data_IF_263779005985
#
_entry.id   IF_263779005985
#
_cell.length_a   1.000
_cell.length_b   1.000
_cell.length_c   1.000
_cell.angle_alpha   90.00
_cell.angle_beta   90.00
_cell.angle_gamma   90.00
#
_symmetry.space_group_name_H-M   'P 1'
#
loop_
_entity.id
_entity.type
_entity.pdbx_description
1 polymer ?
#
# COMPACT_ATOMS: atom_id res chain seq x y z
N UNK A 1 1.43 -34.50 21.39
CA UNK A 1 0.19 -33.49 20.27
C UNK A 1 -1.08 -34.55 20.23
N UNK A 2 -2.56 -33.06 20.40
CA UNK A 2 -3.39 -33.59 20.21
C UNK A 2 -3.83 -33.75 19.07
N UNK A 3 -5.16 -34.76 18.89
CA UNK A 3 -5.05 -35.53 17.54
C UNK A 3 -6.00 -34.43 16.79
N UNK A 4 -5.88 -33.75 15.74
CA UNK A 4 -6.87 -32.93 15.05
C UNK A 4 -7.69 -33.98 14.73
N UNK A 5 -9.54 -33.01 15.01
CA UNK A 5 -10.49 -33.62 14.82
C UNK A 5 -10.42 -33.64 13.17
N UNK A 6 -11.15 -34.86 12.80
CA UNK A 6 -11.25 -34.77 11.22
C UNK A 6 -12.49 -34.97 10.66
N UNK A 7 -13.40 -34.46 9.32
CA UNK A 7 -14.49 -34.79 8.82
C UNK A 7 -15.15 -35.72 9.33
N UNK A 8 -14.60 -36.96 9.41
CA UNK A 8 -15.07 -38.19 9.48
C UNK A 8 -15.22 -38.62 11.03
N UNK A 9 -14.08 -38.05 11.66
CA UNK A 9 -14.45 -38.09 13.65
C UNK A 9 -15.88 -37.04 13.83
N UNK A 10 -15.84 -36.10 13.08
CA UNK A 10 -16.79 -35.17 13.06
C UNK A 10 -18.41 -36.42 12.47
N UNK A 11 -18.29 -36.84 11.28
CA UNK A 11 -19.50 -37.89 11.00
C UNK A 11 -19.81 -39.06 12.31
N UNK A 12 -18.51 -39.70 12.59
CA UNK A 12 -18.96 -40.79 13.74
C UNK A 12 -19.72 -40.19 14.49
N UNK A 13 -19.21 -39.07 15.39
CA UNK A 13 -20.07 -37.99 16.61
C UNK A 13 -21.38 -37.75 16.46
N UNK A 14 -21.50 -37.31 14.91
CA UNK A 14 -22.79 -36.98 14.43
C UNK A 14 -24.12 -38.47 14.62
N UNK A 15 -22.94 -39.66 13.75
CA UNK A 15 -24.20 -40.90 13.82
C UNK A 15 -24.25 -40.45 12.24
N UNK A 16 -23.62 -40.05 11.54
CA UNK A 16 -23.69 -40.19 10.12
C UNK A 16 -22.63 -40.47 9.09
N UNK A 17 -22.58 -40.92 7.81
CA UNK A 17 -21.67 -40.84 6.72
C UNK A 17 -21.08 -39.62 6.74
N UNK A 18 -19.67 -39.61 6.07
CA UNK A 18 -19.14 -38.77 6.30
C UNK A 18 -19.23 -37.67 5.01
N UNK A 19 -19.96 -38.04 3.76
CA UNK A 19 -20.47 -37.51 2.85
C UNK A 19 -21.99 -36.55 3.56
N UNK A 20 -22.53 -37.29 4.13
CA UNK A 20 -23.34 -36.48 5.23
C UNK A 20 -22.87 -35.18 5.79
N UNK A 21 -21.99 -34.91 6.32
CA UNK A 21 -20.86 -34.42 7.20
C UNK A 21 -20.66 -32.83 6.00
N UNK A 22 -20.16 -33.24 4.95
CA UNK A 22 -19.88 -32.56 3.35
C UNK A 22 -20.98 -31.88 2.74
N UNK A 23 -21.98 -32.92 2.81
CA UNK A 23 -23.29 -31.84 2.16
C UNK A 23 -24.26 -31.08 3.31
N UNK A 24 -24.10 -31.62 4.82
CA UNK A 24 -24.82 -30.42 5.79
C UNK A 24 -24.14 -29.14 5.74
N UNK A 25 -22.53 -29.03 5.33
CA UNK A 25 -21.80 -27.76 5.31
C UNK A 25 -21.92 -27.23 3.56
N UNK A 26 -22.63 -27.81 2.80
CA UNK A 26 -22.70 -27.10 1.47
C UNK A 26 -23.81 -26.84 1.56
N UNK A 27 -24.00 -25.68 1.32
CA UNK A 27 -25.14 -24.86 1.16
C UNK A 27 -26.34 -25.16 -0.39
N UNK A 28 -26.08 -25.43 -1.59
CA UNK A 28 -26.50 -25.75 -2.33
C UNK A 28 -27.15 -27.69 -1.81
N UNK A 29 -26.10 -28.41 -0.91
CA UNK A 29 -27.00 -29.94 -0.54
C UNK A 29 -27.01 -29.62 0.52
N UNK A 30 -27.25 -28.88 1.11
CA UNK A 30 -27.76 -28.90 2.56
C UNK A 30 -29.11 -29.06 2.91
N UNK A 31 -29.89 -28.72 1.96
CA UNK A 31 -31.93 -28.83 2.19
C UNK A 31 -32.14 -30.05 2.17
N UNK A 32 -30.93 -31.22 1.85
CA UNK A 32 -31.34 -32.50 1.77
C UNK A 32 -31.20 -33.33 3.28
N UNK A 33 -30.77 -32.61 3.95
CA UNK A 33 -30.42 -33.03 5.96
C UNK A 33 -31.36 -32.42 6.10
N UNK A 34 -32.40 -32.84 7.62
CA UNK A 34 -33.11 -32.51 8.05
C UNK A 34 -32.42 -31.46 8.87
N UNK A 35 -33.14 -30.46 9.08
CA UNK A 35 -32.93 -29.25 9.39
C UNK A 35 -32.23 -29.39 11.02
N UNK A 36 -32.52 -30.36 11.96
CA UNK A 36 -31.56 -30.57 13.12
C UNK A 36 -30.76 -31.42 12.79
N UNK A 37 -30.21 -32.13 12.04
CA UNK A 37 -29.47 -33.15 11.94
C UNK A 37 -28.74 -32.00 10.96
N UNK A 38 -28.39 -30.83 10.26
CA UNK A 38 -27.78 -30.19 9.52
C UNK A 38 -27.20 -29.43 10.99
N UNK A 39 -28.00 -28.61 11.96
CA UNK A 39 -27.35 -27.89 12.81
C UNK A 39 -26.61 -28.55 14.15
N UNK A 40 -26.90 -30.03 14.11
CA UNK A 40 -26.08 -31.06 15.18
C UNK A 40 -24.77 -31.03 14.20
N UNK A 41 -24.76 -31.46 12.90
CA UNK A 41 -23.65 -31.76 12.69
C UNK A 41 -22.63 -30.27 12.58
N UNK A 42 -23.03 -28.86 11.90
CA UNK A 42 -22.25 -27.24 12.24
C UNK A 42 -21.60 -27.15 13.62
N UNK A 43 -22.93 -27.21 14.56
CA UNK A 43 -22.06 -27.03 16.12
C UNK A 43 -21.05 -28.20 16.34
N UNK A 44 -21.01 -29.35 15.73
CA UNK A 44 -20.04 -29.94 16.38
C UNK A 44 -18.32 -29.81 15.31
N UNK A 45 -19.22 -29.01 14.44
CA UNK A 45 -17.75 -28.58 13.54
C UNK A 45 -17.22 -27.14 13.70
N UNK A 46 -18.07 -26.45 14.65
CA UNK A 46 -17.72 -25.38 15.06
C UNK A 46 -17.07 -25.45 16.51
N UNK A 47 -17.26 -26.72 17.06
CA UNK A 47 -16.93 -26.84 18.68
C UNK A 47 -15.73 -27.54 18.24
N UNK A 48 -15.28 -28.14 17.25
CA UNK A 48 -13.82 -28.67 17.04
C UNK A 48 -12.65 -27.85 16.21
N UNK A 49 -13.48 -26.90 15.30
CA UNK A 49 -12.42 -26.79 14.36
C UNK A 49 -12.25 -27.07 13.19
N UNK A 50 -13.36 -27.80 12.71
CA UNK A 50 -13.52 -28.83 10.85
C UNK A 50 -14.43 -28.04 10.72
N UNK A 51 -13.09 -27.14 9.25
CA UNK A 51 -13.73 -26.60 8.38
C UNK A 51 -14.28 -27.44 7.25
N UNK A 52 -15.17 -27.06 6.38
CA UNK A 52 -15.71 -27.89 5.25
C UNK A 52 -14.45 -27.90 4.29
N UNK A 53 -14.16 -29.02 3.81
CA UNK A 53 -13.30 -29.34 2.17
C UNK A 53 -13.45 -28.14 1.01
N UNK A 54 -12.29 -28.07 0.75
CA UNK A 54 -12.11 -27.18 -0.23
C UNK A 54 -13.97 -26.67 -1.40
N UNK A 55 -14.23 -27.75 -1.65
CA UNK A 55 -15.38 -27.94 -2.86
C UNK A 55 -16.34 -27.28 -2.04
N UNK A 56 -16.86 -27.57 -0.80
CA UNK A 56 -18.00 -26.83 0.04
C UNK A 56 -17.27 -25.57 0.64
N UNK A 57 -16.39 -25.22 0.64
CA UNK A 57 -16.32 -23.98 1.29
C UNK A 57 -16.07 -22.84 -0.20
N UNK A 58 -16.24 -23.17 -1.36
CA UNK A 58 -16.69 -22.04 -2.54
C UNK A 58 -17.96 -21.67 -2.15
N UNK A 59 -18.77 -22.68 -1.90
CA UNK A 59 -20.31 -22.09 -1.64
C UNK A 59 -20.92 -21.88 -0.51
N UNK A 60 -20.02 -21.96 0.29
CA UNK A 60 -20.02 -21.75 1.76
C UNK A 60 -20.35 -20.03 1.92
N UNK A 61 -22.07 -19.34 1.92
CA UNK A 61 -22.23 -17.57 1.89
C UNK A 61 -22.16 -17.57 3.69
N UNK A 62 -21.21 -18.02 4.50
CA UNK A 62 -20.56 -17.52 5.77
C UNK A 62 -19.54 -16.69 5.80
N UNK A 63 -19.52 -15.22 5.82
CA UNK A 63 -18.30 -14.64 5.66
C UNK A 63 -17.52 -14.97 6.58
N UNK A 64 -16.24 -15.30 6.39
CA UNK A 64 -15.23 -15.40 7.31
C UNK A 64 -14.67 -14.69 8.27
N UNK A 65 -15.12 -13.08 7.82
CA UNK A 65 -14.70 -11.91 8.35
C UNK A 65 -13.46 -11.90 8.72
N UNK A 66 -12.31 -12.14 7.69
CA UNK A 66 -11.14 -12.39 7.47
C UNK A 66 -10.61 -11.39 5.96
N UNK A 67 -9.77 -10.54 6.49
CA UNK A 67 -9.42 -10.02 5.22
C UNK A 67 -7.44 -10.28 4.84
N UNK A 68 -7.28 -10.48 3.69
CA UNK A 68 -6.04 -11.37 4.10
C UNK A 68 -5.26 -10.15 3.31
N UNK A 69 -4.04 -9.82 4.02
CA UNK A 69 -3.17 -8.88 3.08
C UNK A 69 -2.11 -9.32 2.57
N UNK A 70 -1.52 -9.92 1.11
CA UNK A 70 -0.64 -10.86 1.06
C UNK A 70 0.81 -9.61 0.07
N UNK A 71 1.51 -9.74 1.17
CA UNK A 71 2.67 -8.90 0.83
C UNK A 71 4.00 -9.59 1.12
N UNK A 72 4.97 -9.08 0.05
CA UNK A 72 6.31 -9.55 0.01
C UNK A 72 7.86 -9.05 1.37
N UNK A 73 8.39 -10.38 0.98
CA UNK A 73 9.53 -10.36 1.86
C UNK A 73 10.26 -8.52 1.49
N UNK A 74 9.94 -8.42 0.15
CA UNK A 74 10.74 -7.25 0.04
C UNK A 74 10.25 -5.52 0.03
N UNK A 75 8.67 -5.78 0.61
CA UNK A 75 8.18 -4.73 0.61
C UNK A 75 8.57 -4.31 2.57
N UNK A 76 9.92 -4.32 2.81
CA UNK A 76 10.52 -4.19 3.72
C UNK A 76 10.01 -2.62 4.72
N UNK A 77 9.08 -1.90 3.51
CA UNK A 77 8.04 -0.53 4.53
C UNK A 77 7.32 -0.51 5.21
N UNK A 78 6.82 -2.04 5.72
CA UNK A 78 6.00 -1.88 7.04
C UNK A 78 6.40 -1.30 8.57
N UNK A 79 7.58 -1.10 8.78
CA UNK A 79 8.02 -0.25 9.32
C UNK A 79 8.48 1.29 9.22
N UNK A 80 8.06 1.29 7.41
CA UNK A 80 8.32 2.97 7.80
C UNK A 80 6.90 3.44 8.40
N UNK A 81 6.97 5.01 9.03
CA UNK A 81 6.19 5.52 9.64
C UNK A 81 4.46 5.87 9.30
N UNK A 82 4.64 6.02 7.58
CA UNK A 82 3.79 6.00 6.78
C UNK A 82 2.77 4.73 6.66
N UNK A 83 3.63 4.21 6.27
CA UNK A 83 3.32 2.39 6.23
C UNK A 83 2.65 2.03 7.86
N UNK A 84 3.20 2.12 8.21
CA UNK A 84 2.77 1.48 10.28
C UNK A 84 1.41 2.10 10.63
N UNK A 85 1.13 3.25 9.88
CA UNK A 85 0.41 4.14 10.27
C UNK A 85 -0.96 3.83 9.84
N UNK A 86 -0.46 3.64 7.82
CA UNK A 86 -1.36 2.73 7.08
C UNK A 86 -2.62 1.73 7.70
N UNK A 87 -1.34 0.89 7.67
CA UNK A 87 -2.00 -0.58 8.23
C UNK A 87 -2.74 -0.64 9.58
N UNK A 88 -2.11 0.01 10.64
CA UNK A 88 -3.26 0.75 11.69
C UNK A 88 -4.60 1.31 11.45
N UNK A 89 -4.59 1.91 10.92
CA UNK A 89 -5.85 2.49 10.81
C UNK A 89 -6.88 1.62 9.55
N UNK A 90 -6.16 1.02 8.37
CA UNK A 90 -7.06 -0.32 7.96
C UNK A 90 -7.33 -1.12 9.40
N UNK A 91 -6.49 -1.55 9.93
CA UNK A 91 -7.05 -3.01 10.93
C UNK A 91 -8.18 -1.61 11.90
N UNK A 92 -7.94 -0.77 12.25
CA UNK A 92 -9.38 0.21 13.24
C UNK A 92 -10.32 -0.21 12.29
N UNK A 93 -10.59 0.46 10.76
CA UNK A 93 -11.51 0.78 10.29
C UNK A 93 -12.31 -0.77 9.76
N UNK A 94 -11.56 -1.75 9.56
CA UNK A 94 -11.72 -2.95 9.41
C UNK A 94 -12.36 -3.66 10.41
N UNK A 95 -12.16 -3.64 11.39
CA UNK A 95 -12.20 -4.09 13.34
C UNK A 95 -13.60 -3.51 13.92
N UNK A 96 -13.89 -2.26 13.65
CA UNK A 96 -14.93 -1.58 14.01
C UNK A 96 -16.27 -2.46 13.10
N UNK A 97 -16.20 -2.58 11.98
CA UNK A 97 -16.71 -3.44 10.75
C UNK A 97 -16.95 -4.57 10.90
N UNK A 98 -16.75 -5.22 12.26
CA UNK A 98 -16.12 -6.31 12.60
C UNK A 98 -15.46 -7.72 11.75
N UNK A 99 -14.56 -7.61 10.84
CA UNK A 99 -13.34 -7.89 10.35
C UNK A 99 -12.00 -8.05 11.04
N UNK A 100 -11.42 -9.05 10.56
CA UNK A 100 -10.01 -9.03 11.15
C UNK A 100 -9.36 -9.02 9.77
N UNK A 101 -7.82 -7.77 9.92
CA UNK A 101 -6.90 -8.12 8.73
C UNK A 101 -5.59 -8.86 9.56
N UNK A 102 -5.46 -10.04 8.47
CA UNK A 102 -4.10 -10.97 8.45
C UNK A 102 -3.39 -10.14 7.62
N UNK A 103 -2.24 -10.31 8.34
CA UNK A 103 -1.05 -9.79 7.23
C UNK A 103 -0.31 -11.15 7.06
N UNK A 104 -0.53 -11.40 5.54
CA UNK A 104 0.56 -12.92 5.21
C UNK A 104 1.70 -12.69 4.50
N UNK A 105 3.19 -12.61 5.09
CA UNK A 105 4.13 -12.72 3.87
C UNK A 105 4.67 -13.78 3.25
N UNK A 106 4.77 -13.02 2.01
CA UNK A 106 5.28 -14.17 1.03
C UNK A 106 7.02 -13.93 1.23
N UNK A 107 7.54 -15.08 0.94
CA UNK A 107 9.17 -15.11 0.10
C UNK A 107 9.13 -14.75 -1.24
N UNK A 108 9.74 -14.33 -2.03
CA UNK A 108 9.77 -13.50 -3.06
C UNK A 108 10.25 -14.37 -4.76
N UNK A 109 9.77 -15.16 -4.17
CA UNK A 109 11.17 -16.30 -5.09
C UNK A 109 9.95 -16.81 -6.25
N UNK A 110 9.56 -16.52 -7.26
CA UNK A 110 8.57 -16.73 -8.39
C UNK A 110 8.35 -18.42 -8.53
N UNK A 111 9.21 -19.28 -8.29
CA UNK A 111 9.70 -20.27 -8.64
C UNK A 111 8.55 -20.87 -7.20
N UNK A 112 8.46 -20.53 -6.41
CA UNK A 112 7.60 -20.72 -5.32
C UNK A 112 6.15 -19.83 -4.75
N UNK A 113 5.78 -19.35 -5.68
CA UNK A 113 4.93 -18.51 -5.88
C UNK A 113 3.54 -19.36 -5.55
N UNK A 114 3.67 -20.01 -6.75
CA UNK A 114 2.64 -21.35 -6.93
C UNK A 114 2.12 -22.10 -5.61
N UNK A 115 3.16 -22.62 -4.71
CA UNK A 115 3.27 -23.22 -3.60
C UNK A 115 2.82 -22.30 -2.90
N UNK A 116 3.13 -21.41 -1.96
CA UNK A 116 3.02 -20.31 -1.61
C UNK A 116 1.05 -19.74 -1.46
N UNK A 117 0.81 -19.46 -2.00
CA UNK A 117 -0.64 -19.33 -2.51
C UNK A 117 -1.35 -20.99 -2.49
N UNK A 118 -0.78 -21.65 -2.30
CA UNK A 118 -1.71 -23.15 -2.18
C UNK A 118 -1.50 -23.41 -0.96
N UNK A 119 -0.40 -22.77 0.20
CA UNK A 119 -0.68 -22.85 1.40
C UNK A 119 -1.36 -21.90 1.93
N UNK A 120 -1.54 -20.73 1.42
CA UNK A 120 -2.36 -19.46 1.90
C UNK A 120 -3.92 -19.76 1.78
N UNK A 121 -4.11 -20.66 0.64
CA UNK A 121 -5.58 -21.81 0.49
C UNK A 121 -6.02 -22.39 1.56
N UNK A 122 -4.68 -23.36 2.03
CA UNK A 122 -4.81 -24.17 2.83
C UNK A 122 -5.01 -24.28 4.17
N UNK A 123 -4.64 -22.90 4.90
CA UNK A 123 -4.39 -22.31 5.69
C UNK A 123 -5.71 -21.53 6.47
N UNK A 124 -6.75 -21.11 5.42
CA UNK A 124 -8.28 -20.75 5.54
C UNK A 124 -8.15 -19.81 4.30
N UNK A 125 -9.70 -19.47 4.29
CA UNK A 125 -10.44 -18.55 3.33
C UNK A 125 -10.29 -17.33 3.72
N UNK A 126 -10.17 -15.99 3.19
CA UNK A 126 -10.29 -14.76 3.59
C UNK A 126 -11.60 -14.13 2.81
N UNK A 127 -12.17 -13.09 3.28
CA UNK A 127 -13.68 -12.66 1.91
C UNK A 127 -12.67 -11.69 1.24
N UNK A 128 -11.82 -11.10 0.97
CA UNK A 128 -11.06 -10.34 0.33
C UNK A 128 -9.76 -10.56 0.63
N UNK A 129 -8.72 -10.83 -0.47
CA UNK A 129 -7.39 -10.66 -0.37
C UNK A 129 -7.07 -9.36 -0.86
N UNK A 130 -5.95 -8.84 -0.45
CA UNK A 130 -5.49 -7.16 -0.70
C UNK A 130 -4.14 -8.05 -1.06
N UNK A 131 -3.91 -7.87 -2.67
CA UNK A 131 -2.18 -8.15 -2.81
C UNK A 131 -2.14 -6.96 -3.58
N UNK A 132 -0.26 -7.36 -3.12
CA UNK A 132 0.63 -6.02 -3.81
C UNK A 132 1.36 -6.05 -5.02
N UNK A 133 0.88 -5.09 -5.97
CA UNK A 133 1.14 -5.37 -7.63
C UNK A 133 2.31 -6.33 -7.65
N UNK A 134 3.54 -6.24 -6.94
CA UNK A 134 4.66 -7.05 -7.75
C UNK A 134 4.89 -8.60 -7.01
N UNK A 135 3.60 -8.69 -6.12
CA UNK A 135 3.93 -10.08 -5.01
C UNK A 135 3.49 -11.26 -5.76
N UNK A 136 3.03 -11.35 -6.81
CA UNK A 136 2.22 -12.56 -7.65
C UNK A 136 2.17 -12.36 -9.22
N UNK A 137 2.89 -13.29 -9.73
CA UNK A 137 1.87 -13.16 -11.40
C UNK A 137 0.93 -13.74 -11.91
N UNK A 138 0.77 -13.58 -12.99
CA UNK A 138 -0.69 -13.63 -13.48
C UNK A 138 -0.96 -15.37 -13.16
N UNK A 139 -0.37 -16.09 -12.69
CA UNK A 139 -0.77 -17.57 -12.87
C UNK A 139 -0.96 -18.17 -11.21
N UNK A 140 -0.78 -17.15 -10.61
CA UNK A 140 -1.01 -17.26 -8.64
C UNK A 140 -1.82 -16.06 -8.49
N UNK A 141 -2.23 -15.60 -9.45
CA UNK A 141 -3.26 -14.37 -9.39
C UNK A 141 -4.42 -15.32 -9.79
N UNK A 142 -4.62 -16.18 -10.62
CA UNK A 142 -6.19 -16.97 -11.32
C UNK A 142 -6.28 -18.07 -10.34
N UNK A 143 -5.07 -18.72 -9.77
CA UNK A 143 -4.89 -19.59 -8.70
C UNK A 143 -5.50 -19.02 -7.46
N UNK A 144 -5.37 -17.49 -7.19
CA UNK A 144 -6.40 -16.71 -5.64
C UNK A 144 -7.72 -16.94 -6.17
N UNK A 145 -8.03 -16.50 -7.41
CA UNK A 145 -9.31 -16.30 -7.99
C UNK A 145 -10.16 -17.52 -8.65
N UNK A 146 -9.78 -18.47 -8.99
CA UNK A 146 -10.36 -19.90 -8.83
C UNK A 146 -11.06 -20.31 -7.27
N UNK A 147 -10.16 -20.05 -6.46
CA UNK A 147 -10.78 -20.02 -5.20
C UNK A 147 -11.24 -19.14 -4.23
N UNK A 148 -11.32 -17.70 -4.67
CA UNK A 148 -12.09 -16.49 -4.38
C UNK A 148 -12.19 -15.82 -5.47
N UNK A 149 -13.25 -14.82 -5.86
CA UNK A 149 -13.85 -13.73 -6.22
C UNK A 149 -13.23 -12.85 -5.80
N UNK A 150 -12.61 -12.32 -4.93
CA UNK A 150 -12.42 -11.10 -4.10
C UNK A 150 -11.12 -10.74 -4.09
N UNK A 151 -10.60 -10.09 -5.02
CA UNK A 151 -8.86 -9.66 -5.41
C UNK A 151 -8.91 -8.47 -5.33
N UNK A 152 -8.21 -7.56 -4.44
CA UNK A 152 -8.12 -6.29 -4.76
C UNK A 152 -6.40 -6.16 -4.93
N UNK A 153 -5.49 -5.87 -6.10
CA UNK A 153 -4.17 -5.70 -6.37
C UNK A 153 -4.11 -4.33 -5.78
N UNK A 154 -3.18 -4.12 -4.83
CA UNK A 154 -2.88 -2.61 -4.48
C UNK A 154 -1.61 -1.99 -5.12
N UNK A 155 -1.44 -1.29 -5.67
CA UNK A 155 -0.70 -0.27 -6.65
C UNK A 155 -0.10 0.89 -5.93
N UNK A 156 1.32 0.44 -5.28
CA UNK A 156 1.95 1.41 -4.22
C UNK A 156 2.84 2.84 -5.28
N UNK A 157 2.59 2.46 -6.80
CA UNK A 157 3.65 3.52 -7.65
C UNK A 157 2.62 3.73 -8.43
N UNK A 158 2.36 5.10 -9.12
CA UNK A 158 1.68 5.58 -10.03
C UNK A 158 1.45 4.61 -11.36
N UNK A 159 0.02 4.56 -11.09
CA UNK A 159 -0.75 3.79 -11.93
C UNK A 159 -0.33 4.78 -13.52
N UNK A 160 0.32 4.48 -14.37
CA UNK A 160 0.48 4.46 -15.61
C UNK A 160 -0.57 3.73 -16.74
N UNK A 161 -0.22 2.23 -16.25
CA UNK A 161 -0.96 1.11 -16.53
C UNK A 161 -1.47 0.05 -15.71
N UNK A 162 -2.07 -0.47 -15.73
CA UNK A 162 -2.70 -1.72 -14.95
C UNK A 162 -1.88 -2.76 -15.16
N UNK A 163 -1.10 -3.38 -14.09
CA UNK A 163 -0.14 -4.82 -14.86
C UNK A 163 -0.69 -5.67 -15.28
N UNK A 164 -2.09 -6.24 -14.98
CA UNK A 164 -2.45 -7.51 -15.75
C UNK A 164 -4.14 -6.43 -16.38
N UNK A 165 -3.73 -6.02 -17.59
CA UNK A 165 -4.92 -5.45 -17.94
C UNK A 165 -6.65 -6.50 -18.79
N UNK A 166 -5.74 -7.59 -19.13
CA UNK A 166 -6.78 -8.89 -19.45
C UNK A 166 -7.37 -9.49 -18.10
N UNK A 167 -7.30 -9.08 -17.06
CA UNK A 167 -7.88 -9.92 -15.72
C UNK A 167 -8.89 -9.08 -15.49
N UNK A 168 -10.15 -8.67 -15.97
CA UNK A 168 -11.32 -7.75 -15.65
C UNK A 168 -12.09 -8.44 -14.77
N UNK A 169 -11.70 -9.27 -13.59
CA UNK A 169 -12.25 -10.10 -12.57
C UNK A 169 -11.44 -9.34 -11.32
N UNK A 170 -10.63 -8.75 -11.58
CA UNK A 170 -9.34 -8.13 -10.72
C UNK A 170 -9.63 -6.11 -10.14
N UNK A 171 -9.90 -6.29 -8.92
CA UNK A 171 -10.10 -5.05 -8.67
C UNK A 171 -8.72 -4.38 -8.90
N UNK A 172 -8.65 -3.14 -8.94
CA UNK A 172 -7.64 -2.23 -8.67
C UNK A 172 -7.65 -0.77 -7.27
N UNK A 173 -6.78 -0.74 -6.26
CA UNK A 173 -6.43 0.39 -6.01
C UNK A 173 -5.07 1.15 -6.24
N UNK A 174 -4.82 2.01 -6.39
CA UNK A 174 -3.97 2.62 -6.72
C UNK A 174 -3.76 4.08 -6.29
N UNK A 175 -2.12 4.52 -6.70
CA UNK A 175 -2.45 6.19 -6.24
C UNK A 175 -1.37 6.86 -7.14
N UNK A 176 -2.30 8.00 -7.34
CA UNK A 176 -1.31 8.95 -8.61
C UNK A 176 -1.14 10.34 -7.92
N UNK A 177 -0.08 10.95 -7.97
CA UNK A 177 0.86 12.14 -7.63
C UNK A 177 0.58 12.75 -8.86
N UNK A 178 0.11 13.07 -9.85
CA UNK A 178 0.59 13.81 -11.04
C UNK A 178 0.44 14.92 -11.19
N UNK A 179 -1.17 14.67 -10.74
CA UNK A 179 -1.87 16.01 -10.42
C UNK A 179 -1.22 17.45 -9.67
N UNK A 180 -1.00 16.49 -8.24
CA UNK A 180 -0.49 17.72 -7.56
C UNK A 180 1.21 18.01 -7.43
N UNK A 181 1.82 17.17 -8.49
CA UNK A 181 3.36 17.18 -9.08
C UNK A 181 3.33 18.28 -9.92
N UNK A 182 2.11 18.51 -10.42
CA UNK A 182 1.97 19.32 -11.74
C UNK A 182 1.94 21.03 -11.08
N UNK A 183 0.79 20.51 -10.06
CA UNK A 183 0.55 22.00 -9.15
C UNK A 183 1.75 22.75 -8.53
N UNK A 184 2.68 21.48 -7.96
CA UNK A 184 3.70 21.89 -6.90
C UNK A 184 5.18 22.62 -8.21
N UNK A 185 5.11 22.15 -9.23
CA UNK A 185 5.72 22.47 -10.24
C UNK A 185 5.51 23.70 -10.71
N UNK A 186 3.98 23.78 -11.44
CA UNK A 186 3.19 25.59 -11.46
C UNK A 186 3.54 26.50 -10.25
N UNK A 187 3.68 25.80 -9.01
CA UNK A 187 4.02 27.22 -8.14
C UNK A 187 5.61 27.80 -7.38
N UNK A 188 6.41 26.86 -8.56
CA UNK A 188 7.64 27.06 -8.07
C UNK A 188 7.72 28.69 -9.00
N UNK A 189 8.48 29.56 -8.48
CA UNK A 189 8.78 31.23 -8.96
C UNK A 189 9.49 30.72 -10.68
N UNK A 190 9.03 31.58 -11.44
CA UNK A 190 9.85 31.06 -12.85
C UNK A 190 11.45 31.08 -12.41
N UNK A 191 12.21 32.31 -11.86
CA UNK A 191 13.33 32.33 -11.75
C UNK A 191 14.24 30.98 -10.88
N UNK A 192 13.00 30.16 -10.47
CA UNK A 192 14.06 29.35 -9.41
C UNK A 192 13.46 27.91 -10.36
N UNK A 193 12.86 27.90 -11.67
CA UNK A 193 12.77 26.70 -12.31
C UNK A 193 14.23 26.68 -13.23
N UNK A 194 14.89 26.96 -13.52
CA UNK A 194 15.94 27.19 -14.65
C UNK A 194 17.21 25.89 -13.30
N UNK A 195 17.00 25.54 -12.08
CA UNK A 195 18.20 24.99 -11.53
C UNK A 195 17.26 23.92 -10.32
N UNK A 196 16.91 23.13 -10.84
CA UNK A 196 16.03 22.16 -9.87
C UNK A 196 16.72 21.11 -9.69
N UNK A 197 17.34 20.68 -8.45
CA UNK A 197 17.69 19.27 -7.64
C UNK A 197 16.92 18.45 -7.45
N UNK A 198 16.75 17.23 -8.23
CA UNK A 198 16.04 16.20 -7.66
C UNK A 198 16.64 15.03 -6.68
N UNK A 199 16.26 15.42 -5.02
CA UNK A 199 17.28 14.65 -4.43
C UNK A 199 16.13 13.26 -3.52
N UNK A 200 16.80 12.35 -3.57
CA UNK A 200 15.81 11.18 -3.09
C UNK A 200 16.58 9.58 -3.28
N UNK A 201 16.20 8.83 -3.23
CA UNK A 201 16.39 7.54 -2.94
C UNK A 201 16.71 6.98 -4.71
N UNK A 202 17.79 6.22 -5.07
CA UNK A 202 18.27 5.58 -5.91
C UNK A 202 16.90 4.17 -6.18
N UNK A 203 15.60 4.59 -6.70
CA UNK A 203 14.58 3.57 -6.59
C UNK A 203 14.05 4.25 -7.05
N UNK A 204 13.21 3.05 -8.36
CA UNK A 204 11.76 3.16 -9.44
C UNK A 204 10.80 4.11 -9.15
N UNK A 205 10.09 4.45 -7.42
CA UNK A 205 9.41 6.04 -7.38
C UNK A 205 10.22 6.87 -7.68
N UNK A 206 11.51 7.32 -7.59
CA UNK A 206 12.98 8.02 -7.94
C UNK A 206 12.60 8.56 -9.61
N UNK A 207 12.96 7.71 -9.92
CA UNK A 207 12.93 7.11 -11.51
C UNK A 207 11.57 8.08 -12.09
N UNK A 208 10.28 7.52 -11.41
CA UNK A 208 9.05 8.22 -12.01
C UNK A 208 8.74 9.36 -11.84
N UNK A 209 9.31 9.70 -10.82
CA UNK A 209 9.10 11.16 -10.35
C UNK A 209 10.12 12.60 -10.84
N UNK A 210 11.45 12.17 -11.36
CA UNK A 210 12.50 12.51 -12.38
C UNK A 210 11.31 12.41 -13.93
N UNK A 211 11.21 11.66 -14.20
CA UNK A 211 10.17 11.50 -15.60
C UNK A 211 9.26 12.91 -15.88
N UNK A 212 8.66 12.86 -14.61
CA UNK A 212 7.35 13.76 -14.47
C UNK A 212 7.84 15.39 -14.40
N UNK A 213 8.94 15.49 -13.67
CA UNK A 213 9.83 17.13 -13.68
C UNK A 213 9.93 17.15 -15.32
N UNK A 214 10.60 16.21 -15.39
CA UNK A 214 11.26 16.70 -17.13
C UNK A 214 10.49 16.82 -18.42
N UNK A 215 8.82 16.17 -17.84
CA UNK A 215 7.98 16.38 -18.75
C UNK A 215 6.97 17.33 -18.42
N UNK A 216 7.19 17.94 -17.23
CA UNK A 216 7.01 19.14 -16.95
C UNK A 216 7.52 20.32 -18.04
N UNK A 217 9.41 20.34 -17.48
CA UNK A 217 10.17 21.25 -18.31
C UNK A 217 9.70 21.24 -19.57
N UNK A 218 9.80 20.37 -20.63
CA UNK A 218 9.68 20.23 -21.74
C UNK A 218 8.04 20.22 -22.32
N UNK A 219 7.04 20.78 -21.03
CA UNK A 219 6.01 20.93 -21.67
C UNK A 219 5.45 22.59 -21.58
N UNK A 220 6.68 23.00 -20.71
CA UNK A 220 6.86 24.29 -20.54
C UNK A 220 7.63 25.24 -21.51
N UNK A 221 8.22 24.47 -22.23
CA UNK A 221 9.50 25.08 -23.18
C UNK A 221 10.90 25.72 -22.56
N UNK A 222 11.29 24.57 -21.24
CA UNK A 222 12.27 25.03 -20.59
C UNK A 222 13.19 23.35 -20.56
N UNK A 223 14.65 23.95 -20.94
CA UNK A 223 15.22 22.24 -21.00
C UNK A 223 15.02 21.74 -20.31
N UNK A 224 15.28 20.09 -20.52
CA UNK A 224 15.43 19.16 -19.39
C UNK A 224 16.69 18.77 -18.00
N UNK A 225 18.11 19.83 -18.92
CA UNK A 225 18.85 19.99 -18.60
C UNK A 225 18.71 20.78 -17.15
N UNK A 226 17.93 21.44 -16.90
CA UNK A 226 17.05 22.15 -15.85
C UNK A 226 16.95 21.25 -14.42
N UNK A 227 16.70 20.26 -15.01
CA UNK A 227 16.55 18.58 -13.89
C UNK A 227 18.20 18.62 -13.88
N UNK A 228 18.76 18.45 -12.26
CA UNK A 228 19.69 17.57 -12.11
C UNK A 228 19.41 16.15 -11.22
N UNK A 229 19.90 15.38 -10.88
CA UNK A 229 19.43 13.88 -9.81
C UNK A 229 20.48 13.84 -8.88
N UNK A 230 20.18 13.39 -7.33
CA UNK A 230 21.29 12.99 -6.67
C UNK A 230 20.61 12.38 -6.10
N UNK A 231 21.15 11.25 -6.36
CA UNK A 231 19.96 9.77 -5.44
C UNK A 231 21.09 9.09 -5.03
N UNK A 232 20.85 9.16 -3.67
CA UNK A 232 21.46 8.18 -2.58
C UNK A 232 21.59 6.58 -2.90
N UNK A 233 22.45 5.94 -3.03
CA UNK A 233 22.01 4.34 -3.21
C UNK A 233 21.42 3.66 -1.67
N UNK A 234 20.16 3.24 -2.58
CA UNK A 234 19.39 2.32 -1.12
C UNK A 234 20.25 0.82 -1.25
N UNK A 235 20.96 0.95 -0.58
CA UNK A 235 21.86 -0.47 0.04
C UNK A 235 20.66 -1.41 1.33
N UNK A 236 20.08 -2.24 1.52
CA UNK A 236 19.05 -2.69 1.94
C UNK A 236 17.98 -1.83 3.01
N UNK A 237 17.05 -2.71 3.68
CA UNK A 237 16.10 -1.86 4.98
C UNK A 237 17.06 -1.27 6.04
N UNK A 238 16.20 0.50 5.58
CA UNK A 238 17.08 1.66 6.21
C UNK A 238 15.77 1.71 7.20
N UNK A 239 15.76 1.75 8.52
CA UNK A 239 14.93 2.38 9.52
C UNK A 239 14.52 3.68 9.08
N UNK A 240 13.46 4.73 9.33
CA UNK A 240 13.20 5.38 9.09
C UNK A 240 14.49 6.65 9.94
N UNK A 241 14.71 6.72 10.76
CA UNK A 241 15.95 7.15 11.35
C UNK A 241 17.53 7.30 11.06
N UNK A 242 17.28 6.40 10.24
CA UNK A 242 18.83 5.73 9.56
C UNK A 242 18.23 6.64 8.18
N UNK A 243 17.33 6.76 7.56
CA UNK A 243 17.19 7.39 6.14
C UNK A 243 17.62 8.79 6.08
N UNK A 244 16.85 9.68 7.55
CA UNK A 244 17.29 10.75 7.37
C UNK A 244 19.25 10.98 8.10
N UNK A 245 19.80 9.75 8.30
CA UNK A 245 21.14 9.96 8.88
C UNK A 245 22.00 9.39 7.42
N UNK A 246 21.25 9.00 6.59
CA UNK A 246 22.26 8.55 5.88
C UNK A 246 22.01 9.26 4.14
N UNK A 247 21.20 10.39 4.31
CA UNK A 247 20.62 11.51 3.86
C UNK A 247 21.49 12.54 3.93
N UNK A 248 21.81 12.50 5.06
CA UNK A 248 22.53 13.90 6.05
C UNK A 248 23.63 13.43 5.49
N UNK A 249 24.39 12.71 5.86
CA UNK A 249 25.76 12.18 5.49
C UNK A 249 26.06 12.39 3.65
N UNK A 250 25.50 11.71 3.38
CA UNK A 250 25.57 11.91 1.83
C UNK A 250 25.34 13.03 1.15
N UNK A 251 24.46 14.07 1.70
CA UNK A 251 24.34 15.43 1.58
C UNK A 251 25.43 16.42 1.88
N UNK A 252 25.92 15.88 3.02
CA UNK A 252 27.58 16.64 3.46
C UNK A 252 28.62 16.46 2.23
N UNK A 253 28.52 15.41 1.91
CA UNK A 253 29.62 14.87 0.82
C UNK A 253 29.78 15.71 -0.38
N UNK A 254 28.22 16.13 -0.61
CA UNK A 254 27.52 17.09 -1.39
C UNK A 254 27.61 18.41 -1.43
N UNK A 255 27.53 19.01 -0.19
CA UNK A 255 27.20 20.10 0.11
C UNK A 255 27.65 21.46 -0.93
N UNK A 256 28.89 21.31 -1.04
CA UNK A 256 29.27 22.78 -2.42
C UNK A 256 28.60 22.71 -3.76
N UNK A 257 27.79 21.25 -4.39
CA UNK A 257 27.02 21.36 -4.98
C UNK A 257 25.85 22.32 -5.41
N UNK A 258 25.71 22.30 -3.74
CA UNK A 258 23.60 22.33 -3.63
C UNK A 258 23.76 23.92 -3.88
N UNK A 259 24.37 25.06 -3.60
CA UNK A 259 24.93 26.32 -3.70
C UNK A 259 23.93 26.45 -5.01
N UNK A 260 24.23 26.00 -6.13
CA UNK A 260 23.93 26.24 -7.53
C UNK A 260 22.45 25.72 -8.01
N UNK A 261 21.90 25.27 -6.88
CA UNK A 261 20.17 25.11 -7.19
C UNK A 261 18.91 25.81 -6.65
N UNK A 262 18.25 26.27 -6.78
CA UNK A 262 17.22 27.43 -6.47
C UNK A 262 16.16 26.55 -6.32
N UNK A 263 15.76 24.95 -6.65
CA UNK A 263 14.68 24.37 -6.44
C UNK A 263 15.01 23.00 -5.79
N UNK A 264 14.64 22.72 -4.62
CA UNK A 264 14.72 21.16 -4.13
C UNK A 264 13.58 20.58 -3.97
N UNK A 265 13.74 19.38 -5.19
CA UNK A 265 12.35 18.41 -5.14
C UNK A 265 12.77 16.90 -4.06
N UNK A 266 12.13 17.02 -3.35
CA UNK A 266 13.20 15.37 -1.93
C UNK A 266 11.73 14.39 -2.18
N UNK A 267 12.29 13.54 -2.32
CA UNK A 267 11.25 12.40 -2.00
C UNK A 267 11.41 11.87 0.03
N UNK A 268 10.57 11.63 0.08
CA UNK A 268 10.00 11.44 1.59
C UNK A 268 10.75 12.14 2.66
N UNK A 269 11.42 11.56 3.69
CA UNK A 269 12.34 12.01 4.86
C UNK A 269 13.49 12.77 4.09
N UNK A 270 14.09 12.26 2.89
CA UNK A 270 14.89 13.28 2.89
C UNK A 270 14.98 14.71 2.42
N UNK A 271 13.99 15.22 2.86
CA UNK A 271 13.42 16.54 2.86
C UNK A 271 14.19 17.44 4.14
N UNK A 272 14.31 16.47 5.57
CA UNK A 272 14.62 17.18 6.80
C UNK A 272 15.79 17.37 6.94
N UNK A 273 16.96 16.18 6.46
CA UNK A 273 18.41 16.73 6.01
C UNK A 273 18.82 17.72 5.42
N UNK A 274 18.11 17.81 4.60
CA UNK A 274 17.98 18.83 3.28
C UNK A 274 18.24 20.38 3.88
N UNK A 275 16.81 20.40 4.39
CA UNK A 275 16.36 21.71 5.06
C UNK A 275 17.23 21.67 6.16
N UNK A 276 17.46 21.08 7.33
CA UNK A 276 18.20 21.59 8.00
C UNK A 276 19.60 21.77 7.38
N UNK A 277 20.53 21.46 6.56
CA UNK A 277 21.79 21.79 5.93
C UNK A 277 21.76 23.18 5.18
N UNK A 278 20.41 23.30 4.32
CA UNK A 278 20.44 24.57 3.49
C UNK A 278 20.32 25.92 4.74
N UNK A 279 19.91 25.35 5.97
CA UNK A 279 19.06 26.67 6.74
C UNK A 279 20.85 26.80 7.74
N UNK A 280 21.32 25.77 8.01
CA UNK A 280 22.97 26.52 8.31
C UNK A 280 24.16 26.98 7.21
N UNK A 281 23.29 27.07 5.98
CA UNK A 281 24.22 27.80 5.31
C UNK A 281 23.30 29.13 5.33
N UNK A 282 22.46 29.15 5.82
CA UNK A 282 21.97 30.42 5.62
C UNK A 282 20.87 31.02 4.10
N UNK A 283 20.53 29.62 4.23
CA UNK A 283 19.83 29.78 2.52
C UNK A 283 18.26 29.43 3.40
N UNK A 284 17.40 30.51 2.88
CA UNK A 284 15.49 30.76 3.41
C UNK A 284 14.95 30.36 2.47
N UNK A 285 14.29 28.67 3.06
CA UNK A 285 12.56 28.76 1.87
C UNK A 285 11.73 29.84 1.51
N UNK A 286 11.20 29.59 0.33
CA UNK A 286 10.64 31.02 0.46
C UNK A 286 10.89 32.26 -0.27
N UNK A 287 12.17 32.57 0.06
CA UNK A 287 13.01 33.80 0.10
C UNK A 287 14.28 33.65 -1.17
N UNK A 288 15.16 32.41 -0.67
CA UNK A 288 16.22 32.02 -1.67
C UNK A 288 16.06 30.91 -2.36
N UNK A 289 14.89 30.24 -2.00
CA UNK A 289 15.27 28.64 -2.45
C UNK A 289 13.52 28.15 -2.51
N UNK A 290 12.92 27.39 -3.56
CA UNK A 290 11.90 26.52 -3.14
C UNK A 290 12.23 24.83 -2.98
N UNK A 291 11.41 24.62 -2.05
CA UNK A 291 11.49 22.98 -1.36
C UNK A 291 10.25 22.49 -1.90
N UNK A 292 10.46 21.04 -2.80
CA UNK A 292 9.06 20.47 -2.60
C UNK A 292 9.77 18.96 -2.19
N UNK A 293 8.13 18.53 -1.36
CA UNK A 293 8.19 17.14 -1.33
C UNK A 293 7.06 16.25 -1.24
N UNK A 294 7.73 15.14 -1.67
CA UNK A 294 6.02 13.75 -1.64
C UNK A 294 6.76 13.52 -0.26
N UNK A 295 5.63 14.03 0.82
CA UNK A 295 5.45 13.08 2.06
C UNK A 295 3.86 12.43 2.16
N UNK A 296 4.35 11.00 3.10
CA UNK A 296 3.22 10.07 3.66
C UNK A 296 2.76 10.98 4.80
N UNK A 297 1.90 11.82 4.66
CA UNK A 297 1.38 12.80 5.85
C UNK A 297 -0.27 12.15 6.05
N UNK A 298 -0.77 12.11 7.63
CA UNK A 298 -1.64 11.86 8.26
C UNK A 298 -2.32 13.27 8.46
N UNK A 299 -3.46 13.50 8.93
CA UNK A 299 -4.39 14.41 9.42
C UNK A 299 -3.68 15.65 9.96
N UNK A 300 -2.45 15.48 10.78
CA UNK A 300 -1.30 16.56 11.24
C UNK A 300 -0.84 16.36 10.23
N UNK A 301 -0.15 17.86 9.72
CA UNK A 301 1.21 18.44 9.34
C UNK A 301 1.77 18.83 10.35
N UNK A 302 2.94 18.10 10.88
CA UNK A 302 4.34 18.99 11.92
C UNK A 302 4.19 19.73 11.32
N UNK A 303 4.65 21.43 12.34
CA UNK A 303 4.68 22.23 12.41
C UNK A 303 6.23 22.78 11.12
N UNK A 304 7.08 21.92 11.09
CA UNK A 304 8.24 21.99 10.28
C UNK A 304 7.74 21.67 8.91
N UNK A 305 6.95 21.16 8.39
CA UNK A 305 6.26 20.89 7.30
C UNK A 305 5.62 22.30 6.32
N UNK A 306 5.28 23.03 7.31
CA UNK A 306 4.80 24.25 6.23
C UNK A 306 5.96 24.91 5.92
N UNK A 307 7.15 24.89 6.18
CA UNK A 307 8.35 25.48 5.08
C UNK A 307 8.43 24.79 3.99
N UNK A 308 7.74 23.86 3.50
CA UNK A 308 8.07 23.20 1.85
C UNK A 308 6.94 23.28 1.74
N UNK A 309 6.63 23.10 0.16
CA UNK A 309 5.61 22.60 -0.79
C UNK A 309 5.22 20.77 -0.81
N UNK A 310 4.17 20.69 0.14
CA UNK A 310 3.96 18.86 0.12
C UNK A 310 2.80 18.70 -1.43
N UNK A 311 3.40 17.43 -1.68
CA UNK A 311 2.83 16.53 -2.38
C UNK A 311 2.64 15.70 -1.67
N UNK A 312 1.39 15.96 -0.78
CA UNK A 312 0.79 14.80 0.31
C UNK A 312 0.03 13.67 -0.14
N UNK A 313 0.49 12.56 0.69
CA UNK A 313 -0.32 11.40 0.43
C UNK A 313 -0.92 11.16 1.74
N UNK A 314 -2.67 11.72 1.73
CA UNK A 314 -3.08 11.50 2.83
C UNK A 314 -3.31 10.02 3.35
N UNK A 315 -2.42 9.35 4.13
CA UNK A 315 -2.65 8.13 4.22
C UNK A 315 -3.71 7.93 5.03
N UNK A 316 -4.24 8.84 6.00
CA UNK A 316 -5.62 8.56 6.70
C UNK A 316 -7.03 8.08 5.68
N UNK A 317 -6.99 8.95 4.67
CA UNK A 317 -8.08 8.87 4.01
C UNK A 317 -7.61 8.07 2.78
N UNK A 318 -6.51 7.56 2.28
CA UNK A 318 -6.09 6.12 1.66
C UNK A 318 -6.28 5.03 2.45
N UNK A 319 -6.41 4.90 3.19
CA UNK A 319 -6.92 3.85 4.21
C UNK A 319 -8.24 3.58 4.31
N UNK A 320 -9.14 4.49 4.44
CA UNK A 320 -10.66 4.84 4.22
C UNK A 320 -11.03 4.17 3.09
N UNK A 321 -10.43 4.83 1.99
CA UNK A 321 -11.07 4.34 0.52
C UNK A 321 -10.37 3.09 -0.03
N UNK A 322 -9.63 2.34 0.75
CA UNK A 322 -9.34 1.31 0.69
C UNK A 322 -10.36 0.28 1.34
N UNK A 323 -10.79 0.52 2.31
CA UNK A 323 -11.13 0.00 3.33
C UNK A 323 -13.14 -0.26 2.53
N UNK A 324 -13.33 1.43 2.13
CA UNK A 324 -14.62 0.98 1.59
C UNK A 324 -14.99 0.29 0.41
N UNK A 325 -13.74 -0.13 -0.31
CA UNK A 325 -13.56 -0.42 -1.35
C UNK A 325 -13.72 -2.08 -1.52
N UNK A 326 -12.76 -2.71 0.07
CA UNK A 326 -13.02 -4.07 0.43
C UNK A 326 -13.91 -4.33 0.79
N UNK A 327 -14.95 -3.19 1.72
CA UNK A 327 -16.30 -3.77 2.05
C UNK A 327 -17.57 -4.03 0.91
N UNK A 328 -17.64 -2.73 -0.05
CA UNK A 328 -17.75 -2.98 -0.85
C UNK A 328 -18.24 -4.48 -1.74
N UNK A 329 -16.67 -4.68 -2.05
CA UNK A 329 -16.67 -6.26 -2.39
C UNK A 329 -16.84 -7.04 -1.49
N UNK A 330 -17.08 -6.92 -0.63
CA UNK A 330 -17.92 -8.20 0.15
C UNK A 330 -19.55 -8.13 -0.01
N UNK A 331 -20.31 -6.78 -0.56
CA UNK A 331 -21.15 -6.96 -0.91
C UNK A 331 -21.62 -6.88 -2.14
N UNK A 332 -21.18 -6.50 -2.91
CA UNK A 332 -21.26 -6.77 -4.78
C UNK A 332 -19.45 -7.06 -5.03
N UNK A 333 -19.47 -8.81 -5.44
CA UNK A 333 -18.32 -8.92 -6.30
C UNK A 333 -17.58 -8.80 -7.10
N UNK A 334 -18.54 -7.22 -7.83
CA UNK A 334 -17.80 -6.73 -9.06
C UNK A 334 -16.69 -6.33 -8.88
N UNK A 335 -15.98 -6.10 -9.84
CA UNK A 335 -14.42 -5.44 -9.65
C UNK A 335 -14.70 -3.84 -10.21
N UNK A 336 -13.69 -3.18 -9.42
CA UNK A 336 -13.67 -1.75 -8.89
C UNK A 336 -12.45 -1.54 -9.04
N UNK A 337 -12.12 -0.09 -9.84
CA UNK A 337 -11.02 0.50 -9.91
C UNK A 337 -11.07 1.86 -9.04
N UNK A 338 -10.02 2.17 -8.56
CA UNK A 338 -9.95 3.07 -7.24
C UNK A 338 -8.71 3.59 -7.41
N UNK A 339 -8.74 4.80 -7.58
CA UNK A 339 -7.28 5.26 -7.82
C UNK A 339 -7.32 6.79 -7.00
N UNK A 340 -6.25 6.68 -5.76
CA UNK A 340 -6.44 7.53 -4.43
C UNK A 340 -5.62 8.82 -5.34
N UNK A 341 -5.68 9.91 -5.34
CA UNK A 341 -4.94 11.17 -5.77
C UNK A 341 -4.16 12.04 -4.44
N UNK A 342 -2.91 12.11 -4.59
CA UNK A 342 -2.37 12.96 -3.92
C UNK A 342 -2.92 14.44 -3.98
N UNK A 343 -2.53 15.00 -2.56
CA UNK A 343 -2.95 16.83 -2.82
C UNK A 343 -1.67 17.21 -3.02
N UNK A 344 -1.85 18.63 -3.66
CA UNK A 344 -0.53 19.71 -3.08
C UNK A 344 -0.92 20.81 -2.42
N UNK A 345 -0.37 20.51 -1.37
CA UNK A 345 -0.34 21.58 0.12
C UNK A 345 0.75 22.53 0.19
N UNK A 346 0.40 23.58 -0.10
CA UNK A 346 1.79 25.21 -0.81
C UNK A 346 1.76 25.55 0.45
N UNK A 347 3.45 25.58 0.85
CA UNK A 347 4.59 26.06 1.83
C UNK A 347 2.79 27.20 2.54
N UNK A 348 3.36 27.50 3.68
CA UNK A 348 2.82 28.70 4.57
C UNK A 348 4.30 29.39 4.95
N UNK A 349 5.14 30.48 4.07
CA UNK A 349 6.01 30.98 4.23
C UNK A 349 6.10 31.97 5.71
N UNK A 350 5.03 32.50 5.61
CA UNK A 350 4.31 33.52 6.50
C UNK A 350 4.40 33.84 7.88
N UNK A 351 4.50 32.95 8.08
CA UNK A 351 4.29 32.62 10.03
C UNK A 351 5.08 31.81 10.74
N UNK A 352 6.63 31.76 10.17
CA UNK A 352 8.07 31.59 10.62
C UNK A 352 8.98 32.48 10.46
N UNK A 353 8.62 33.58 10.50
CA UNK A 353 10.05 34.75 10.40
C UNK A 353 10.09 35.74 12.00
N UNK A 354 8.39 35.24 12.67
CA UNK A 354 8.29 35.76 13.99
C UNK A 354 9.28 35.44 15.06
N UNK A 355 9.74 33.78 14.88
CA UNK A 355 10.36 32.98 15.66
C UNK A 355 11.26 32.85 16.21
N UNK A 356 11.95 33.94 15.46
CA UNK A 356 13.86 33.95 15.58
C UNK A 356 14.28 35.25 15.50
N UNK A 357 14.00 36.08 16.75
CA UNK A 357 14.06 37.80 16.62
C UNK A 357 14.51 37.94 18.02
#
# INVERSE_FOLDING_TARGET
MQKKVTSKDIAHMAGVHQSTVSRALNPDTSWRISPRKREEIRNLCRKYGVMPSRAVKKYSFERTRRIAWIFGAMERDINGIGRSTFIRNICDILQASGYVLELIRLDYSPEKQIRNVREILNSGMADVYLVGARMLNGQSLELLHKNSTRLILTLNEEVSRLPFPDHHWLSYFGFNSMEASLQAFSAIPPEHREKILFFGRDSRSSEIKIQHIRDFLKNSGLPEDNLTSLLHPEKNFIPPDFICRTAGNFLLDHQKRLDQYSTFWCEGLCVYPLYDLLCRQGRIPGKDLTIISHLECGKLIPPAENAFNLISRNIDLEAEKLCEQVLHLIDDPQPVNQVFKAAFIPANYGNNMEVNS
#
